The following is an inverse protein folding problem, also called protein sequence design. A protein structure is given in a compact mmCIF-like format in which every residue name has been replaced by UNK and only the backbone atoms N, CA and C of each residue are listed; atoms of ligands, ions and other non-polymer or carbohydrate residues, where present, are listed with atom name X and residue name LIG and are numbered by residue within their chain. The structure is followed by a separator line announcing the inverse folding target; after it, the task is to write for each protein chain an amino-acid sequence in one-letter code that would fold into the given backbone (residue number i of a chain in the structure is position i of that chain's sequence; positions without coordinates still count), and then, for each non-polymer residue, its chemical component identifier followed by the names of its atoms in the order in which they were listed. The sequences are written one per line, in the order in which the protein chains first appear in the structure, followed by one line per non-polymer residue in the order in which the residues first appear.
data_IF_302846443129
#
_entry.id   IF_302846443129
#
_cell.length_a   1.000
_cell.length_b   1.000
_cell.length_c   1.000
_cell.angle_alpha   90.00
_cell.angle_beta   90.00
_cell.angle_gamma   90.00
#
_symmetry.space_group_name_H-M   'P 1'
#
loop_
_entity.id
_entity.type
_entity.pdbx_description
1 polymer ?
#
# COMPACT_ATOMS: atom_id res chain seq x y z
N UNK A 1 6.64 -5.22 9.66
CA UNK A 1 7.22 -3.56 9.89
C UNK A 1 7.11 -2.93 8.45
N UNK A 2 6.02 -2.07 8.43
CA UNK A 2 6.20 -1.03 6.72
C UNK A 2 7.23 0.05 7.17
N UNK A 3 7.85 -0.21 5.48
CA UNK A 3 8.92 1.30 5.68
C UNK A 3 8.45 1.29 4.32
N UNK A 4 9.33 2.65 3.75
CA UNK A 4 9.92 2.64 2.64
C UNK A 4 10.19 1.32 1.60
N UNK A 5 9.86 1.08 0.31
CA UNK A 5 10.37 -0.15 -0.40
C UNK A 5 9.89 -1.49 0.33
N UNK A 6 8.71 -1.58 1.22
CA UNK A 6 7.58 -2.70 1.41
C UNK A 6 6.64 -2.63 0.76
N UNK A 7 6.90 -4.30 0.21
CA UNK A 7 5.50 -4.56 -0.61
C UNK A 7 4.37 -4.66 0.83
N UNK A 8 3.06 -3.83 0.42
CA UNK A 8 2.29 -4.15 1.03
C UNK A 8 0.81 -4.19 0.36
N UNK A 9 -0.27 -5.22 0.94
CA UNK A 9 -1.75 -5.28 0.49
C UNK A 9 -2.16 -4.49 1.54
N UNK A 10 -3.62 -3.89 0.90
CA UNK A 10 -4.61 -3.36 1.24
C UNK A 10 -5.85 -4.53 1.90
N UNK A 11 -6.27 -4.28 3.07
CA UNK A 11 -6.46 -5.03 3.82
C UNK A 11 -8.05 -4.26 4.52
N UNK A 12 -7.61 -3.21 4.19
CA UNK A 12 -9.30 -2.49 4.26
C UNK A 12 -10.41 -2.70 3.08
N UNK A 13 -11.60 -3.43 4.05
CA UNK A 13 -12.65 -3.82 3.10
C UNK A 13 -13.73 -2.38 2.23
N UNK A 14 -13.36 -1.83 3.17
CA UNK A 14 -14.69 -0.38 2.47
C UNK A 14 -13.58 0.10 1.31
N UNK A 15 -12.33 -0.14 0.89
CA UNK A 15 -11.43 0.36 -0.31
C UNK A 15 -11.43 -0.33 -1.18
N UNK A 16 -11.82 0.51 -2.42
CA UNK A 16 -11.66 0.17 -3.88
C UNK A 16 -10.66 -0.29 -4.16
N UNK A 17 -9.50 -0.09 -3.20
CA UNK A 17 -7.97 -0.97 -3.70
C UNK A 17 -7.73 -2.49 -2.43
N UNK A 18 -9.05 -2.97 -2.06
CA UNK A 18 -8.69 -3.83 -1.06
C UNK A 18 -8.68 -5.39 -2.01
N UNK A 19 -7.25 -5.71 -1.03
CA UNK A 19 -7.05 -6.84 -1.86
C UNK A 19 -5.41 -6.70 -2.78
N UNK A 20 -5.77 -5.64 -2.97
CA UNK A 20 -4.06 -5.56 -4.30
C UNK A 20 -3.13 -4.84 -3.44
N UNK A 21 -2.19 -5.31 -3.70
CA UNK A 21 -0.52 -5.38 -3.55
C UNK A 21 -0.04 -3.91 -4.33
N UNK A 22 1.18 -3.17 -3.43
CA UNK A 22 2.14 -2.01 -4.18
C UNK A 22 3.33 -2.25 -3.41
N UNK A 23 3.84 -0.93 -3.44
CA UNK A 23 5.14 -0.87 -3.24
C UNK A 23 4.90 0.63 -2.20
N UNK A 24 5.67 0.78 -1.03
CA UNK A 24 5.65 1.71 -0.09
C UNK A 24 6.51 2.85 -0.86
N UNK A 25 6.51 4.19 -1.27
CA UNK A 25 7.29 4.99 -1.48
C UNK A 25 7.82 5.77 -0.48
N UNK A 26 6.75 6.28 0.60
CA UNK A 26 7.34 7.29 1.27
C UNK A 26 6.12 7.48 2.27
N UNK A 27 6.70 7.47 3.55
CA UNK A 27 5.97 7.48 5.03
C UNK A 27 5.73 8.69 5.13
N UNK A 28 4.77 9.15 5.96
CA UNK A 28 4.60 10.46 6.55
C UNK A 28 3.10 10.61 7.38
N UNK A 29 2.57 11.34 8.89
CA UNK A 29 1.57 11.83 9.14
C UNK A 29 0.89 10.35 9.02
N UNK A 30 1.44 9.30 10.00
CA UNK A 30 0.43 7.94 9.83
C UNK A 30 -0.40 7.47 8.80
N UNK A 31 0.29 7.71 7.37
CA UNK A 31 0.02 7.35 6.08
C UNK A 31 1.14 6.89 5.34
N UNK A 32 1.13 5.94 4.12
CA UNK A 32 1.53 5.76 3.57
C UNK A 32 1.41 6.06 2.00
N UNK A 33 2.24 6.43 0.65
CA UNK A 33 1.92 6.54 -0.63
C UNK A 33 2.13 4.96 -1.26
N UNK A 34 1.32 4.77 -1.66
CA UNK A 34 1.58 3.17 -1.95
C UNK A 34 1.22 3.13 -3.65
N UNK A 35 2.42 2.93 -4.56
CA UNK A 35 2.54 2.82 -5.49
C UNK A 35 1.71 1.32 -5.87
N UNK A 36 0.58 1.48 -7.12
CA UNK A 36 0.22 0.46 -7.49
C UNK A 36 0.16 0.36 -9.16
N UNK A 37 0.66 -0.84 -9.76
CA UNK A 37 1.45 -0.94 -10.87
C UNK A 37 0.49 -1.83 -11.81
N UNK A 38 0.56 -2.13 -13.22
CA UNK A 38 -0.35 -2.52 -13.89
C UNK A 38 -0.82 -2.22 -15.07
N UNK A 39 0.24 -3.32 -15.86
CA UNK A 39 0.02 -2.80 -17.31
C UNK A 39 1.04 -1.23 -17.44
N UNK A 40 0.44 -1.22 -18.71
CA UNK A 40 0.83 0.10 -18.81
C UNK A 40 0.90 1.81 -18.01
N UNK A 41 0.28 1.17 -16.85
CA UNK A 41 -0.15 2.15 -15.76
C UNK A 41 0.18 2.29 -14.51
N UNK A 42 0.68 3.30 -13.83
CA UNK A 42 1.03 3.28 -12.30
C UNK A 42 0.17 4.04 -11.71
N UNK A 43 -0.30 4.19 -10.81
CA UNK A 43 -1.43 4.84 -9.90
C UNK A 43 -0.66 5.26 -8.33
N UNK A 44 -0.29 6.52 -7.96
CA UNK A 44 0.66 6.54 -6.20
C UNK A 44 -0.56 6.89 -5.55
N UNK A 45 -0.99 5.89 -4.43
CA UNK A 45 -2.05 6.72 -3.27
C UNK A 45 -1.97 6.21 -2.26
N UNK A 46 -2.56 7.37 -1.50
CA UNK A 46 -2.01 7.74 -0.13
C UNK A 46 -2.89 6.68 1.07
N UNK A 47 -2.88 6.11 1.77
CA UNK A 47 -3.42 5.03 2.52
C UNK A 47 -2.66 5.20 3.86
N UNK A 48 -4.21 4.78 4.76
CA UNK A 48 -3.57 4.90 6.65
C UNK A 48 -2.76 3.87 6.67
N UNK A 49 -1.72 4.13 7.46
CA UNK A 49 -0.97 2.52 7.64
C UNK A 49 -1.74 1.60 8.34
N UNK A 50 -2.77 1.81 9.09
CA UNK A 50 -3.67 0.83 9.61
C UNK A 50 -4.92 0.47 8.62
N UNK A 51 -4.58 0.64 7.14
CA UNK A 51 -5.23 -0.21 6.31
C UNK A 51 -4.72 -1.24 5.20
N UNK A 52 -3.09 -1.24 5.77
CA UNK A 52 -2.13 -2.23 5.11
C UNK A 52 -1.61 -3.11 5.78
N UNK A 53 -1.33 -3.91 5.03
CA UNK A 53 -0.33 -5.03 5.98
C UNK A 53 0.75 -5.53 4.83
N UNK A 54 2.02 -5.94 5.66
CA UNK A 54 2.97 -6.18 4.85
C UNK A 54 3.13 -7.51 4.64
N UNK A 55 2.98 -7.50 2.92
CA UNK A 55 3.18 -8.74 2.46
C UNK A 55 3.91 -9.85 2.68
N UNK A 56 4.97 -9.46 3.29
CA UNK A 56 6.30 -10.65 3.57
C UNK A 56 5.28 -11.39 4.67
N UNK A 57 4.80 -10.55 5.47
CA UNK A 57 3.91 -11.55 6.88
C UNK A 57 2.52 -12.15 6.49
N UNK A 58 2.31 -13.45 5.90
CA UNK A 58 1.27 -14.06 5.58
C UNK A 58 0.86 -14.83 7.12
#
# INVERSE_FOLDING_TARGET
MILPGSTVRVVDASSIYFGYQGFVQRIGSGRAAVLFEGGNWDRLVTLPLGSLQDAALR
#
